data_IF_505901171875
#
_entry.id   IF_505901171875
#
_cell.length_a   1.000
_cell.length_b   1.000
_cell.length_c   1.000
_cell.angle_alpha   90.00
_cell.angle_beta   90.00
_cell.angle_gamma   90.00
#
_symmetry.space_group_name_H-M   'P 1'
#
loop_
_entity.id
_entity.type
_entity.pdbx_description
1 polymer ?
#
# COMPACT_ATOMS: atom_id res chain seq x y z
N UNK A 1 34.49 2.60 68.02
CA UNK A 1 33.92 1.99 68.09
C UNK A 1 33.06 2.15 66.83
N UNK A 2 32.79 1.15 65.70
CA UNK A 2 31.46 1.62 64.42
C UNK A 2 31.89 2.29 63.37
N UNK A 3 32.62 2.18 62.49
CA UNK A 3 32.10 1.84 61.29
C UNK A 3 30.98 2.65 60.37
N UNK A 4 31.16 3.40 59.52
CA UNK A 4 30.55 3.40 57.88
C UNK A 4 30.69 4.64 57.10
N UNK A 5 31.51 4.53 56.25
CA UNK A 5 31.64 4.64 55.08
C UNK A 5 29.78 5.62 54.65
N UNK A 6 30.09 6.55 53.59
CA UNK A 6 29.51 7.23 52.10
C UNK A 6 30.25 7.78 51.58
N UNK A 7 31.05 7.45 50.38
CA UNK A 7 31.56 8.17 49.36
C UNK A 7 30.72 9.04 48.53
N UNK A 8 31.07 10.22 48.35
CA UNK A 8 30.53 10.81 47.30
C UNK A 8 31.77 12.06 47.19
N UNK A 9 32.25 10.83 45.69
CA UNK A 9 33.06 11.77 45.00
C UNK A 9 32.36 12.60 43.71
N UNK A 10 32.13 13.84 44.08
CA UNK A 10 31.57 14.69 43.07
C UNK A 10 32.03 15.11 41.86
N UNK A 11 33.29 14.26 41.03
CA UNK A 11 33.69 14.67 39.87
C UNK A 11 33.24 15.69 39.30
N UNK A 12 32.60 16.75 39.46
CA UNK A 12 32.93 18.25 38.17
C UNK A 12 34.43 18.22 37.37
N UNK A 13 34.05 17.50 36.49
CA UNK A 13 35.20 17.69 35.42
C UNK A 13 34.48 18.63 33.89
N UNK A 14 34.67 19.96 34.49
CA UNK A 14 33.92 20.93 33.59
C UNK A 14 35.18 21.01 31.88
N UNK A 15 34.64 20.58 31.15
CA UNK A 15 35.10 20.10 29.44
C UNK A 15 34.73 21.84 29.24
N UNK A 16 35.50 22.81 29.74
CA UNK A 16 35.61 23.89 28.90
C UNK A 16 36.19 23.98 27.57
N UNK A 17 35.24 23.35 26.75
CA UNK A 17 35.46 23.49 25.11
C UNK A 17 36.20 24.72 24.72
N UNK A 18 37.41 25.06 24.26
CA UNK A 18 37.86 26.12 23.53
C UNK A 18 37.56 25.84 22.28
N UNK A 19 37.11 27.10 22.41
CA UNK A 19 37.03 27.59 20.54
C UNK A 19 38.27 27.35 19.60
N UNK A 20 38.00 26.48 18.59
CA UNK A 20 38.73 26.49 17.41
C UNK A 20 37.92 25.94 16.57
N UNK A 21 37.72 26.17 15.20
CA UNK A 21 37.85 25.27 14.13
C UNK A 21 36.84 24.23 13.89
N UNK A 22 35.44 24.43 12.84
CA UNK A 22 34.72 24.11 11.92
C UNK A 22 34.67 22.49 11.89
N UNK A 23 34.38 21.52 12.90
CA UNK A 23 33.70 20.43 12.99
C UNK A 23 32.07 20.42 12.74
N UNK A 24 32.05 20.94 11.78
CA UNK A 24 30.15 20.54 11.08
C UNK A 24 30.19 19.33 11.94
N UNK A 25 29.28 19.18 12.59
CA UNK A 25 29.04 18.01 12.62
C UNK A 25 27.41 17.78 12.23
N UNK A 26 27.58 17.54 10.80
CA UNK A 26 26.86 16.78 10.18
C UNK A 26 25.67 16.36 10.45
N UNK A 27 24.58 16.74 10.61
CA UNK A 27 23.49 15.67 10.78
C UNK A 27 23.32 14.88 9.85
N UNK A 28 23.75 13.49 9.75
CA UNK A 28 23.52 12.56 9.14
C UNK A 28 21.62 13.02 8.49
N UNK A 29 22.29 13.05 7.11
CA UNK A 29 20.98 13.40 6.45
C UNK A 29 20.38 12.26 6.58
N UNK A 30 18.98 12.61 6.55
CA UNK A 30 17.86 11.22 6.73
C UNK A 30 18.29 10.35 5.68
N UNK A 31 17.93 9.14 5.44
CA UNK A 31 18.38 8.10 4.57
C UNK A 31 16.95 8.81 3.31
N UNK A 32 18.06 9.13 2.35
CA UNK A 32 17.15 9.77 1.16
C UNK A 32 15.80 8.76 0.55
N UNK A 33 15.21 9.15 1.16
CA UNK A 33 13.54 8.26 0.76
C UNK A 33 13.76 7.74 -0.40
N UNK A 34 13.79 6.33 -0.58
CA UNK A 34 13.57 4.95 -2.35
C UNK A 34 13.26 6.25 -3.12
N UNK A 35 13.36 6.26 -4.34
CA UNK A 35 12.49 6.90 -5.88
C UNK A 35 11.79 5.58 -6.15
N UNK A 36 11.97 4.35 -5.62
CA UNK A 36 11.41 3.39 -5.63
C UNK A 36 10.95 2.03 -4.32
N UNK A 37 9.79 2.27 -4.17
CA UNK A 37 9.45 1.09 -3.01
C UNK A 37 10.21 0.10 -2.83
N UNK A 38 10.25 -1.03 -3.92
CA UNK A 38 11.06 -2.06 -4.35
C UNK A 38 12.75 -2.02 -4.04
N UNK A 39 12.77 -0.62 -3.93
CA UNK A 39 14.62 -0.59 -3.36
C UNK A 39 14.75 -0.67 -2.14
N UNK A 40 13.50 -0.09 -1.68
CA UNK A 40 13.34 -0.37 0.18
C UNK A 40 13.01 -1.46 0.61
N UNK A 41 12.60 -2.37 -0.26
CA UNK A 41 12.63 -3.95 0.68
C UNK A 41 13.68 -5.28 0.60
N UNK A 42 13.94 -5.51 1.89
CA UNK A 42 14.21 -6.68 1.74
C UNK A 42 13.95 -7.97 2.39
N UNK A 43 14.69 -9.33 1.67
CA UNK A 43 13.91 -10.52 1.56
C UNK A 43 13.54 -10.56 3.45
N UNK A 44 12.41 -10.85 3.41
CA UNK A 44 11.59 -11.23 4.93
C UNK A 44 10.74 -9.64 5.25
N UNK A 45 10.90 -9.06 4.66
CA UNK A 45 10.03 -7.81 5.03
C UNK A 45 8.82 -8.49 4.61
N UNK A 46 7.61 -7.54 5.19
CA UNK A 46 6.30 -7.85 5.30
C UNK A 46 5.10 -6.66 4.93
N UNK A 47 4.43 -6.51 4.08
CA UNK A 47 3.35 -5.32 3.99
C UNK A 47 2.03 -5.99 4.45
N UNK A 48 1.53 -5.05 4.60
CA UNK A 48 0.00 -4.99 5.34
C UNK A 48 -1.10 -4.68 4.55
N UNK A 49 -2.18 -5.60 4.37
CA UNK A 49 -3.69 -4.23 4.00
C UNK A 49 -4.77 -4.63 4.60
N UNK A 50 -5.45 -3.66 5.43
CA UNK A 50 -6.41 -4.25 6.12
C UNK A 50 -7.59 -4.03 5.22
N UNK A 51 -8.60 -5.33 5.19
CA UNK A 51 -10.12 -5.45 3.89
C UNK A 51 -11.09 -4.45 4.50
N UNK A 52 -11.33 -3.90 3.57
CA UNK A 52 -13.14 -3.10 3.58
C UNK A 52 -14.00 -3.76 2.90
N UNK A 53 -14.68 -3.57 2.67
CA UNK A 53 -16.48 -4.09 2.36
C UNK A 53 -17.06 -2.65 1.87
N UNK A 54 -17.31 -2.03 0.66
CA UNK A 54 -18.60 -1.13 0.18
C UNK A 54 -20.08 -1.55 -0.36
N UNK A 55 -20.90 -0.57 -0.38
CA UNK A 55 -21.64 -0.80 -1.48
C UNK A 55 -21.94 1.07 -2.07
N UNK A 56 -23.26 0.92 -2.48
CA UNK A 56 -23.36 2.33 -3.12
C UNK A 56 -22.24 2.74 -4.02
N UNK A 57 -21.27 2.02 -4.99
CA UNK A 57 -20.24 2.71 -5.59
C UNK A 57 -20.62 4.20 -6.66
N UNK A 58 -21.39 4.01 -6.86
CA UNK A 58 -21.92 4.99 -7.93
C UNK A 58 -22.70 5.99 -7.42
N UNK A 59 -23.08 5.80 -6.28
CA UNK A 59 -23.87 6.97 -5.64
C UNK A 59 -23.56 8.14 -4.78
N UNK A 60 -23.92 9.19 -5.72
CA UNK A 60 -22.58 10.58 -5.08
C UNK A 60 -23.17 10.91 -3.09
N UNK A 61 -22.77 11.07 -2.82
CA UNK A 61 -23.14 11.52 -1.34
C UNK A 61 -23.18 10.55 -0.42
N UNK A 62 -23.34 9.36 -0.10
CA UNK A 62 -23.35 8.40 0.65
C UNK A 62 -22.38 7.46 0.60
N UNK A 63 -21.75 7.63 1.35
CA UNK A 63 -20.20 6.44 2.14
C UNK A 63 -20.75 5.28 2.71
N UNK A 64 -20.88 4.34 1.99
CA UNK A 64 -21.14 3.48 2.85
C UNK A 64 -19.91 2.16 3.05
N UNK A 65 -19.34 1.87 3.48
CA UNK A 65 -18.45 0.99 3.86
C UNK A 65 -17.84 0.45 5.25
N UNK A 66 -17.24 -0.53 5.55
CA UNK A 66 -17.11 -1.04 6.71
C UNK A 66 -15.58 -1.54 6.50
N UNK A 67 -14.49 -1.89 7.91
CA UNK A 67 -13.12 -2.91 7.36
C UNK A 67 -14.20 -4.05 8.18
N UNK A 68 -13.51 -4.79 7.61
CA UNK A 68 -13.96 -6.54 8.01
C UNK A 68 -13.03 -6.78 9.31
N UNK A 69 -11.68 -6.37 9.35
CA UNK A 69 -10.58 -6.83 10.41
C UNK A 69 -9.76 -7.82 9.87
N UNK A 70 -10.30 -8.00 8.66
CA UNK A 70 -9.33 -9.08 7.70
C UNK A 70 -7.96 -8.20 7.22
N UNK A 71 -7.08 -9.38 7.77
CA UNK A 71 -5.61 -8.76 6.57
C UNK A 71 -5.20 -9.65 5.91
N UNK A 72 -5.00 -8.46 4.55
CA UNK A 72 -3.64 -9.36 3.64
C UNK A 72 -2.43 -8.91 4.22
N UNK A 73 -1.77 -10.21 4.17
CA UNK A 73 0.08 -10.18 4.11
C UNK A 73 0.75 -10.43 3.19
N UNK A 74 1.84 -9.35 2.11
CA UNK A 74 2.88 -9.79 1.42
C UNK A 74 4.08 -9.82 2.05
N UNK A 75 4.98 -10.93 1.66
CA UNK A 75 6.13 -11.24 2.07
C UNK A 75 7.11 -11.36 0.82
N UNK A 76 7.61 -10.55 1.07
CA UNK A 76 9.26 -10.54 0.29
C UNK A 76 10.29 -11.93 0.60
N UNK A 77 9.74 -13.16 -0.44
CA UNK A 77 10.12 -14.11 -0.28
C UNK A 77 11.94 -14.28 -1.01
N UNK A 78 12.21 -13.78 -2.12
CA UNK A 78 13.52 -12.94 -2.75
C UNK A 78 13.44 -11.49 -3.54
N UNK A 79 14.92 -10.81 -4.10
CA UNK A 79 15.13 -10.44 -4.54
C UNK A 79 16.25 -10.80 -5.61
N UNK A 80 15.67 -10.62 -7.19
CA UNK A 80 16.71 -10.62 -7.88
C UNK A 80 16.52 -9.51 -9.32
N UNK A 81 17.70 -10.29 -10.12
CA UNK A 81 17.67 -9.60 -11.15
C UNK A 81 16.69 -9.38 -12.07
N UNK A 82 15.79 -10.46 -12.37
CA UNK A 82 13.95 -10.44 -12.50
C UNK A 82 12.82 -9.97 -11.71
N UNK A 83 13.20 -9.21 -10.33
CA UNK A 83 12.18 -8.53 -9.77
C UNK A 83 12.29 -8.78 -8.24
N UNK A 84 11.55 -8.40 -7.58
CA UNK A 84 10.83 -9.26 -6.52
C UNK A 84 9.59 -10.14 -6.01
N UNK A 85 10.22 -11.39 -5.83
CA UNK A 85 8.96 -12.12 -5.56
C UNK A 85 8.24 -12.23 -4.37
N UNK A 86 7.04 -11.60 -4.32
CA UNK A 86 6.27 -11.81 -3.05
C UNK A 86 4.97 -12.81 -3.23
N UNK A 87 5.08 -12.90 -1.90
CA UNK A 87 3.75 -14.08 -1.07
C UNK A 87 2.63 -13.32 -0.83
N UNK A 88 1.81 -13.99 -1.37
CA UNK A 88 0.22 -12.82 -0.62
C UNK A 88 -0.49 -13.77 -0.01
N UNK A 89 -1.08 -13.90 1.01
CA UNK A 89 -1.67 -14.55 1.61
C UNK A 89 -2.77 -13.64 2.55
N UNK A 90 -3.90 -14.40 3.14
CA UNK A 90 -4.86 -13.80 3.93
C UNK A 90 -4.44 -14.21 5.23
N UNK A 91 -3.94 -13.49 6.31
CA UNK A 91 -4.15 -14.21 7.67
C UNK A 91 -4.82 -14.91 8.38
N UNK A 92 -4.56 -15.73 8.97
CA UNK A 92 -4.76 -16.82 10.25
C UNK A 92 -6.19 -15.45 11.37
N UNK A 93 -7.42 -15.99 11.28
CA UNK A 93 -8.27 -15.47 11.95
C UNK A 93 -9.07 -14.16 11.02
N UNK A 94 -9.25 -14.17 9.90
CA UNK A 94 -9.76 -13.86 8.78
C UNK A 94 -11.05 -14.68 8.47
N UNK A 95 -12.30 -13.69 8.48
CA UNK A 95 -13.24 -14.27 8.32
C UNK A 95 -13.91 -14.83 7.28
N UNK A 96 -12.66 -14.63 5.75
CA UNK A 96 -12.74 -15.40 5.01
C UNK A 96 -12.58 -16.91 5.48
N UNK A 97 -11.73 -16.93 6.19
CA UNK A 97 -11.59 -18.77 6.16
C UNK A 97 -13.13 -19.17 7.03
N UNK A 98 -13.89 -18.72 7.58
CA UNK A 98 -15.24 -19.71 7.78
C UNK A 98 -16.29 -19.15 6.45
N UNK A 99 -16.18 -18.06 5.99
CA UNK A 99 -17.03 -17.49 5.26
C UNK A 99 -16.38 -17.06 3.89
N UNK A 100 -16.64 -17.23 2.20
CA UNK A 100 -16.13 -17.06 1.44
C UNK A 100 -17.25 -16.57 0.66
N UNK A 101 -18.67 -16.88 1.06
CA UNK A 101 -19.43 -15.59 0.23
C UNK A 101 -19.05 -13.80 -0.10
N UNK A 102 -18.35 -13.38 0.92
CA UNK A 102 -17.85 -11.96 0.52
C UNK A 102 -16.96 -11.68 -0.10
N UNK A 103 -16.03 -12.60 -0.33
CA UNK A 103 -14.53 -12.70 -0.88
C UNK A 103 -14.83 -13.46 -2.25
N UNK A 104 -14.50 -12.64 -3.45
CA UNK A 104 -15.03 -13.12 -4.73
C UNK A 104 -13.93 -14.50 -4.92
N UNK A 105 -13.22 -15.28 -4.45
CA UNK A 105 -12.49 -15.69 -4.25
C UNK A 105 -12.10 -17.17 -4.00
N UNK A 106 -11.21 -18.47 -4.63
CA UNK A 106 -11.18 -19.59 -3.78
C UNK A 106 -10.80 -19.40 -2.40
N UNK A 107 -11.33 -19.99 -1.72
CA UNK A 107 -11.00 -20.23 0.14
C UNK A 107 -9.70 -20.55 -0.06
N UNK A 108 -9.09 -19.95 0.53
CA UNK A 108 -7.25 -19.96 1.19
C UNK A 108 -6.17 -20.66 0.12
N UNK A 109 -5.65 -19.62 -0.67
CA UNK A 109 -4.93 -19.23 -1.66
C UNK A 109 -3.85 -18.34 -1.20
N UNK A 110 -2.53 -18.63 -1.27
CA UNK A 110 -1.51 -18.12 -1.46
C UNK A 110 -0.73 -18.11 -2.65
N UNK A 111 -1.05 -16.73 -3.10
CA UNK A 111 -0.62 -16.65 -4.22
C UNK A 111 1.10 -15.82 -4.26
N UNK A 112 1.87 -16.41 -5.25
CA UNK A 112 3.48 -15.83 -5.88
C UNK A 112 3.42 -15.56 -6.75
N UNK A 113 3.94 -13.93 -6.79
CA UNK A 113 4.05 -13.34 -7.54
C UNK A 113 5.14 -12.14 -8.27
N UNK A 114 6.15 -12.01 -9.49
CA UNK A 114 7.30 -11.01 -9.21
C UNK A 114 6.74 -9.68 -9.57
N UNK A 115 7.63 -8.73 -9.03
CA UNK A 115 7.05 -7.70 -8.81
C UNK A 115 8.53 -6.94 -9.76
N UNK A 116 8.30 -6.23 -10.50
CA UNK A 116 9.60 -5.57 -10.92
C UNK A 116 8.99 -3.97 -11.56
N UNK A 117 10.20 -2.95 -11.74
CA UNK A 117 9.91 -1.98 -12.44
C UNK A 117 10.39 -1.54 -13.92
N UNK A 118 9.39 -1.74 -14.59
CA UNK A 118 10.54 -1.67 -16.42
C UNK A 118 9.95 0.21 -16.54
N UNK A 119 10.62 1.00 -16.82
CA UNK A 119 10.66 1.98 -16.97
C UNK A 119 9.61 2.78 -15.88
N UNK A 120 8.19 3.30 -16.05
CA UNK A 120 7.75 3.95 -15.30
C UNK A 120 6.34 3.13 -15.11
N UNK A 121 6.65 1.93 -15.06
CA UNK A 121 5.75 0.63 -14.59
C UNK A 121 5.50 0.15 -13.35
N UNK A 122 5.06 -0.64 -12.84
CA UNK A 122 5.31 -1.64 -12.00
C UNK A 122 4.65 -2.73 -13.06
N UNK A 123 5.19 -3.41 -13.19
CA UNK A 123 5.12 -4.84 -13.64
C UNK A 123 4.49 -6.36 -12.61
N UNK A 124 3.66 -6.96 -12.87
CA UNK A 124 3.31 -8.23 -12.08
C UNK A 124 2.92 -9.32 -12.60
N UNK A 125 4.09 -10.30 -12.33
CA UNK A 125 3.77 -11.41 -13.02
C UNK A 125 3.55 -12.53 -12.51
N UNK A 126 2.30 -13.39 -12.71
CA UNK A 126 1.93 -15.13 -12.22
C UNK A 126 2.66 -15.80 -12.78
N UNK A 127 2.80 -16.78 -11.97
CA UNK A 127 4.06 -17.98 -12.49
C UNK A 127 2.32 -19.20 -13.06
N UNK A 128 1.24 -18.84 -12.32
CA UNK A 128 0.29 -19.43 -12.66
C UNK A 128 -0.24 -19.40 -13.98
N UNK A 129 -1.18 -20.76 -14.69
CA UNK A 129 -1.72 -20.38 -15.67
C UNK A 129 -2.63 -18.95 -15.93
N UNK A 130 -3.12 -18.76 -14.81
CA UNK A 130 -4.07 -17.28 -14.95
C UNK A 130 -3.27 -16.38 -13.90
N UNK A 131 -3.67 -14.90 -14.33
CA UNK A 131 -3.17 -14.15 -13.22
C UNK A 131 -4.14 -14.24 -12.18
N UNK A 132 -3.44 -14.43 -11.23
CA UNK A 132 -3.71 -15.04 -9.76
C UNK A 132 -3.05 -13.43 -8.71
N UNK A 133 -3.87 -12.91 -7.98
CA UNK A 133 -3.56 -11.74 -7.02
C UNK A 133 -4.55 -11.51 -6.38
N UNK A 134 -3.92 -11.00 -4.84
CA UNK A 134 -5.08 -10.77 -3.78
C UNK A 134 -5.58 -9.16 -3.84
N UNK A 135 -4.61 -8.64 -4.17
CA UNK A 135 -4.58 -7.13 -4.60
C UNK A 135 -4.54 -6.54 -5.53
N UNK A 136 -3.96 -6.99 -7.14
CA UNK A 136 -4.25 -6.70 -8.16
C UNK A 136 -5.05 -6.97 -9.06
N UNK A 137 -5.75 -6.72 -9.93
CA UNK A 137 -6.80 -7.01 -11.02
C UNK A 137 -5.97 -7.12 -12.20
N UNK A 138 -4.92 -6.73 -12.30
CA UNK A 138 -3.98 -6.30 -13.23
C UNK A 138 -2.99 -6.22 -13.44
N UNK A 139 -2.02 -6.82 -14.37
CA UNK A 139 -0.62 -7.23 -13.88
C UNK A 139 0.36 -5.67 -14.35
N UNK A 140 -0.18 -4.98 -14.85
CA UNK A 140 0.58 -3.63 -15.04
C UNK A 140 -0.02 -2.38 -14.50
N UNK A 141 0.84 -1.57 -13.30
CA UNK A 141 0.12 -0.12 -13.15
C UNK A 141 0.64 0.82 -14.01
N UNK A 142 1.15 1.88 -14.16
CA UNK A 142 1.56 2.61 -14.67
C UNK A 142 1.94 3.72 -13.80
N UNK A 143 3.27 4.58 -13.61
CA UNK A 143 3.35 5.23 -12.34
C UNK A 143 3.21 7.14 -12.92
N UNK A 144 3.75 7.04 -14.15
CA UNK A 144 4.14 8.31 -14.97
C UNK A 144 3.57 9.42 -14.42
N UNK A 145 3.70 10.96 -14.19
CA UNK A 145 2.22 12.19 -13.61
C UNK A 145 0.91 12.00 -14.36
N UNK A 146 -0.01 11.51 -14.68
CA UNK A 146 -1.16 11.32 -14.93
C UNK A 146 -1.91 13.15 -15.26
N UNK A 147 -2.30 14.08 -15.92
CA UNK A 147 -2.69 15.16 -15.80
C UNK A 147 -3.97 15.38 -16.15
N UNK A 148 -4.78 14.20 -16.03
CA UNK A 148 -6.05 14.56 -16.70
C UNK A 148 -7.10 15.04 -16.04
N UNK A 149 -6.99 14.98 -14.77
CA UNK A 149 -8.50 15.07 -13.64
C UNK A 149 -7.53 14.60 -12.28
N UNK A 150 -7.67 15.39 -11.15
CA UNK A 150 -7.89 15.18 -9.74
C UNK A 150 -8.73 15.16 -9.24
N UNK A 151 -9.00 13.88 -8.28
CA UNK A 151 -9.88 12.92 -7.81
C UNK A 151 -9.55 12.91 -6.24
N UNK A 152 -10.93 13.18 -5.73
CA UNK A 152 -11.06 12.61 -4.11
C UNK A 152 -11.25 11.18 -3.44
N UNK A 153 -10.22 10.90 -2.96
CA UNK A 153 -10.64 9.29 -2.48
C UNK A 153 -11.88 9.86 -1.13
N UNK A 154 -13.19 9.03 -1.40
CA UNK A 154 -13.76 9.28 -0.22
C UNK A 154 -14.48 7.89 0.24
N UNK A 155 -14.72 7.71 1.66
CA UNK A 155 -14.71 6.31 1.75
C UNK A 155 -13.91 5.45 1.04
N UNK A 156 -14.55 4.44 0.40
CA UNK A 156 -13.71 3.40 -0.43
C UNK A 156 -13.64 3.88 -2.24
N UNK A 157 -14.16 4.65 -2.60
CA UNK A 157 -14.41 5.33 -4.12
C UNK A 157 -13.39 6.34 -4.41
N UNK A 158 -13.38 6.65 -5.20
CA UNK A 158 -13.47 8.48 -6.17
C UNK A 158 -14.49 8.85 -6.70
N UNK A 159 -14.22 10.17 -6.70
CA UNK A 159 -14.87 11.06 -6.71
C UNK A 159 -14.86 11.22 -8.59
N UNK A 160 -14.10 10.30 -9.12
CA UNK A 160 -14.45 9.81 -10.74
C UNK A 160 -16.02 10.22 -11.19
N UNK A 161 -16.88 10.75 -12.26
CA UNK A 161 -17.60 10.17 -12.42
C UNK A 161 -18.02 8.57 -13.19
N UNK A 162 -18.78 8.01 -13.05
CA UNK A 162 -18.84 6.47 -13.64
C UNK A 162 -18.78 6.53 -15.07
N UNK A 163 -17.70 5.88 -15.69
CA UNK A 163 -17.92 5.10 -16.99
C UNK A 163 -17.41 3.73 -16.73
N UNK A 164 -17.42 3.24 -18.14
CA UNK A 164 -17.33 1.91 -18.59
C UNK A 164 -15.58 1.97 -19.57
N UNK A 165 -14.87 2.83 -19.09
CA UNK A 165 -13.43 3.03 -19.36
C UNK A 165 -12.67 2.80 -18.62
N UNK A 166 -11.37 2.61 -18.87
CA UNK A 166 -10.01 3.17 -18.13
C UNK A 166 -10.15 4.72 -18.02
N UNK A 167 -9.46 4.99 -17.02
CA UNK A 167 -8.93 6.93 -16.70
C UNK A 167 -7.88 6.25 -15.99
N UNK A 168 -7.11 7.30 -16.21
CA UNK A 168 -5.83 7.39 -15.73
C UNK A 168 -5.64 9.18 -14.70
N UNK A 169 -5.42 9.04 -13.08
CA UNK A 169 -6.42 9.97 -12.77
C UNK A 169 -4.90 10.52 -11.74
N UNK A 170 -5.30 11.44 -10.80
CA UNK A 170 -4.22 11.59 -9.60
C UNK A 170 -5.01 12.55 -8.28
N UNK A 171 -4.41 12.37 -7.08
CA UNK A 171 -4.79 12.69 -5.95
C UNK A 171 -3.88 13.62 -4.93
N UNK A 172 -4.30 14.53 -4.21
CA UNK A 172 -3.11 15.20 -3.49
C UNK A 172 -3.84 15.40 -2.22
N UNK A 173 -2.84 15.56 -1.13
CA UNK A 173 -2.75 15.48 0.41
C UNK A 173 -3.72 14.27 0.43
N UNK A 174 -3.69 13.10 0.71
CA UNK A 174 -4.49 12.09 0.55
C UNK A 174 -4.18 11.80 2.23
N UNK A 175 -4.34 11.21 3.02
CA UNK A 175 -4.46 10.74 4.41
C UNK A 175 -5.38 9.45 3.92
N UNK A 176 -4.34 8.34 4.66
CA UNK A 176 -4.99 6.77 4.85
C UNK A 176 -4.60 6.52 6.52
N UNK A 177 -5.54 6.28 7.25
CA UNK A 177 -4.79 6.07 9.01
C UNK A 177 -4.14 6.63 9.43
N UNK A 178 -3.97 7.78 9.05
CA UNK A 178 -2.69 9.02 9.47
C UNK A 178 -1.51 8.73 8.77
N UNK A 179 -1.43 8.60 7.63
CA UNK A 179 -0.48 8.46 6.85
C UNK A 179 -0.56 9.80 5.90
N UNK A 180 0.10 10.29 5.95
CA UNK A 180 0.27 11.45 4.39
C UNK A 180 0.79 11.22 3.33
N UNK A 181 -0.12 11.62 2.52
CA UNK A 181 0.54 11.42 0.78
C UNK A 181 0.61 12.54 -0.03
N UNK A 182 1.59 12.89 0.00
CA UNK A 182 1.47 14.24 -1.37
C UNK A 182 0.91 14.51 -2.57
N UNK A 183 0.71 13.24 -3.01
CA UNK A 183 0.57 12.99 -4.26
C UNK A 183 0.61 11.33 -4.66
N UNK A 184 -0.60 11.06 -5.18
CA UNK A 184 -0.68 9.63 -5.69
C UNK A 184 -1.65 9.46 -7.25
N UNK A 185 -0.86 8.36 -7.71
CA UNK A 185 -1.57 8.11 -8.87
C UNK A 185 -2.88 7.38 -8.19
N UNK A 186 -3.87 7.83 -9.03
CA UNK A 186 -5.01 6.56 -9.57
C UNK A 186 -5.59 6.15 -10.36
N UNK A 187 -5.58 5.10 -10.76
CA UNK A 187 -6.28 4.03 -12.08
C UNK A 187 -7.46 3.68 -11.96
N UNK A 188 -8.55 3.83 -12.87
CA UNK A 188 -9.41 2.89 -12.67
C UNK A 188 -9.54 2.23 -14.25
N UNK A 189 -9.95 0.87 -13.71
CA UNK A 189 -9.90 -0.26 -14.50
C UNK A 189 -11.50 -0.58 -14.69
N UNK A 190 -12.42 0.04 -15.51
CA UNK A 190 -13.33 -0.13 -15.52
C UNK A 190 -13.99 -0.68 -17.10
N UNK A 191 -13.04 -0.87 -17.98
CA UNK A 191 -13.70 -1.31 -19.42
C UNK A 191 -14.24 -2.82 -19.20
N UNK A 192 -13.53 -3.56 -18.65
CA UNK A 192 -14.05 -5.37 -18.11
C UNK A 192 -15.56 -4.77 -18.00
N UNK A 193 -16.24 -4.07 -17.35
CA UNK A 193 -17.52 -3.51 -17.14
C UNK A 193 -18.74 -3.43 -18.24
N UNK A 194 -18.00 -3.20 -19.47
CA UNK A 194 -18.70 -3.49 -20.88
C UNK A 194 -19.17 -4.89 -21.10
N UNK A 195 -18.59 -5.54 -20.55
CA UNK A 195 -18.42 -7.30 -20.80
C UNK A 195 -19.03 -7.60 -20.03
N UNK A 196 -19.70 -7.56 -18.58
CA UNK A 196 -19.92 -8.11 -17.56
C UNK A 196 -19.14 -8.58 -16.77
N UNK A 197 -17.67 -8.05 -16.78
CA UNK A 197 -16.44 -8.05 -15.39
C UNK A 197 -16.93 -7.23 -14.68
N UNK A 198 -15.61 -7.13 -13.71
CA UNK A 198 -15.35 -6.10 -12.73
C UNK A 198 -14.93 -4.83 -12.95
N UNK A 199 -15.50 -3.41 -12.10
CA UNK A 199 -14.33 -2.37 -11.98
C UNK A 199 -13.49 -3.04 -10.89
N UNK A 200 -12.34 -1.96 -11.36
CA UNK A 200 -10.89 -1.71 -10.43
C UNK A 200 -10.56 -0.59 -10.24
N UNK A 201 -10.18 0.05 -9.20
CA UNK A 201 -9.37 0.88 -8.77
C UNK A 201 -8.24 1.29 -7.97
N UNK A 202 -7.05 1.66 -8.31
CA UNK A 202 -6.36 1.49 -7.47
C UNK A 202 -4.99 3.00 -6.90
N UNK A 203 -5.00 3.40 -5.86
CA UNK A 203 -3.96 4.12 -5.78
C UNK A 203 -2.61 3.81 -5.10
N UNK A 204 -1.76 4.63 -5.77
CA UNK A 204 -0.49 3.40 -5.71
C UNK A 204 0.45 4.84 -6.47
N UNK A 205 1.53 4.69 -6.13
CA UNK A 205 3.41 5.76 -6.47
C UNK A 205 4.41 5.02 -6.48
N UNK A 206 4.87 4.99 -7.45
CA UNK A 206 6.40 4.67 -7.21
C UNK A 206 7.28 4.69 -6.27
N UNK A 207 7.09 5.62 -5.29
CA UNK A 207 7.80 5.76 -3.74
C UNK A 207 6.85 5.10 -2.78
N UNK A 208 5.65 5.20 -2.95
CA UNK A 208 4.86 4.26 -2.11
C UNK A 208 4.29 3.00 -2.03
N UNK A 209 4.49 2.72 -3.63
CA UNK A 209 4.00 1.17 -4.30
C UNK A 209 2.11 1.30 -3.72
N UNK A 210 1.26 0.39 -3.62
CA UNK A 210 0.12 0.61 -3.80
C UNK A 210 -0.38 0.62 -2.23
N UNK A 211 -1.02 1.60 -2.29
CA UNK A 211 -1.96 2.65 -1.21
C UNK A 211 -3.09 2.03 -0.54
N UNK A 212 -4.06 1.42 -1.77
CA UNK A 212 -5.06 1.12 -2.08
C UNK A 212 -5.55 0.20 -3.52
N UNK A 213 -6.27 -0.73 -3.16
CA UNK A 213 -7.07 -1.08 -4.28
C UNK A 213 -8.12 -1.43 -4.08
N UNK A 214 -9.00 -1.63 -5.13
CA UNK A 214 -10.97 -1.89 -4.59
C UNK A 214 -10.71 -2.35 -6.58
N UNK A 215 -12.26 -3.58 -5.67
CA UNK A 215 -12.70 -4.48 -6.46
C UNK A 215 -14.30 -3.99 -6.54
N UNK A 216 -15.38 -3.79 -7.51
CA UNK A 216 -16.69 -3.51 -7.86
C UNK A 216 -17.17 -4.12 -8.64
N UNK A 217 -18.68 -5.03 -8.41
CA UNK A 217 -19.85 -5.21 -9.75
C UNK A 217 -19.98 -4.25 -9.92
N UNK A 218 -20.42 -4.04 -11.36
CA UNK A 218 -21.38 -3.21 -11.97
C UNK A 218 -22.89 -3.27 -11.34
N UNK A 219 -23.50 -4.30 -11.44
CA UNK A 219 -25.11 -4.48 -10.76
C UNK A 219 -25.21 -4.94 -9.82
N UNK A 220 -24.29 -4.98 -8.79
CA UNK A 220 -24.41 -4.86 -7.25
C UNK A 220 -24.06 -3.92 -6.48
N UNK A 221 -23.53 -2.82 -7.01
CA UNK A 221 -22.61 -1.55 -6.70
C UNK A 221 -22.04 -2.00 -5.29
N UNK A 222 -21.78 -3.18 -5.10
CA UNK A 222 -20.69 -3.36 -4.28
C UNK A 222 -19.15 -3.90 -4.28
N UNK A 223 -18.65 -4.33 -3.41
CA UNK A 223 -17.33 -4.50 -3.50
C UNK A 223 -16.58 -4.66 -2.32
N UNK A 224 -15.20 -5.20 -2.88
CA UNK A 224 -14.35 -4.67 -1.56
C UNK A 224 -12.76 -4.02 -1.83
N UNK A 225 -12.11 -3.79 -1.03
CA UNK A 225 -11.26 -3.10 -1.14
C UNK A 225 -10.12 -3.36 -0.23
N UNK A 226 -8.37 -3.13 -0.50
CA UNK A 226 -7.21 -3.64 0.52
C UNK A 226 -6.68 -2.05 0.54
N UNK A 227 -6.57 -2.17 2.23
CA UNK A 227 -5.62 -0.21 2.34
C UNK A 227 -4.71 -0.86 3.40
N UNK A 228 -3.73 -0.31 2.72
CA UNK A 228 -2.28 -0.77 3.54
C UNK A 228 -2.21 -0.15 4.57
N UNK A 229 -1.67 -0.59 6.06
CA UNK A 229 -1.29 -0.48 7.29
C UNK A 229 -0.07 -0.32 7.18
N UNK A 230 0.20 0.36 8.32
CA UNK A 230 1.38 0.84 8.73
C UNK A 230 1.71 0.15 10.29
#
# INVERSE_FOLDING_TARGET
MKNYFALLLLVAIGISCTKNDDDDCGIPNPPEASENFLESLNIGDKLYYSMLIGENYYQQGEDVYSYTGDTLELEVLNISEAGVLIAQRITAGSNMMDDSVVYYWNKDSVYTNTWNIEGDSLIVESDAPYFENHLLGISRLKFSDYSEQEVEITGWRTSYSYSEANAQLFTTNYTLFNHDYDSLSVYIHNEPMSYDGNGSSFVYSKTHGIVRSSEYGWWSQSGYGWDRIY
#
